data_IF_492082880804
#
_entry.id   IF_492082880804
#
_cell.length_a   1.000
_cell.length_b   1.000
_cell.length_c   1.000
_cell.angle_alpha   90.00
_cell.angle_beta   90.00
_cell.angle_gamma   90.00
#
_symmetry.space_group_name_H-M   'P 1'
#
loop_
_entity.id
_entity.type
_entity.pdbx_description
1 polymer ?
#
# COMPACT_ATOMS: atom_id res chain seq x y z
N UNK A 1 -2.53 -16.86 1.64
CA UNK A 1 -3.34 -15.67 2.55
C UNK A 1 -4.04 -14.68 2.32
N UNK A 2 -2.92 -13.79 1.23
CA UNK A 2 -3.81 -12.74 0.65
C UNK A 2 -4.49 -12.84 -0.87
N UNK A 3 -4.35 -14.14 -1.49
CA UNK A 3 -5.12 -14.46 -2.51
C UNK A 3 -6.54 -14.87 -2.03
N UNK A 4 -6.31 -15.65 -0.35
CA UNK A 4 -7.67 -15.87 -0.08
C UNK A 4 -8.19 -14.84 0.60
N UNK A 5 -7.29 -13.59 0.65
CA UNK A 5 -8.45 -12.49 1.32
C UNK A 5 -9.20 -11.76 0.18
N UNK A 6 -8.51 -11.45 -0.87
CA UNK A 6 -8.83 -11.00 -2.13
C UNK A 6 -9.96 -11.70 -2.90
N UNK A 7 -9.99 -12.58 -2.76
CA UNK A 7 -11.14 -13.75 -3.52
C UNK A 7 -12.44 -13.71 -2.68
N UNK A 8 -12.34 -13.15 -0.84
CA UNK A 8 -13.78 -13.16 -0.53
C UNK A 8 -14.24 -11.59 -0.52
N UNK A 9 -13.34 -10.38 -1.73
CA UNK A 9 -13.98 -9.29 -1.43
C UNK A 9 -14.92 -9.20 -2.25
N UNK A 10 -16.57 -8.72 -2.01
CA UNK A 10 -17.57 -8.66 -2.38
C UNK A 10 -18.27 -7.45 -2.74
N UNK A 11 -18.65 -6.48 -4.02
CA UNK A 11 -19.05 -5.60 -3.80
C UNK A 11 -18.04 -4.58 -3.07
N UNK A 12 -17.00 -4.55 -3.51
CA UNK A 12 -15.97 -3.66 -3.02
C UNK A 12 -15.68 -3.82 -1.09
N UNK A 13 -16.32 -4.71 -0.40
CA UNK A 13 -16.21 -4.80 0.94
C UNK A 13 -15.50 -5.87 0.99
N UNK A 14 -14.09 -5.97 1.75
CA UNK A 14 -13.57 -6.94 2.45
C UNK A 14 -14.17 -7.56 3.69
N UNK A 15 -14.02 -9.20 3.76
CA UNK A 15 -14.33 -10.12 4.62
C UNK A 15 -13.95 -9.75 5.69
N UNK A 16 -15.15 -10.04 6.65
CA UNK A 16 -15.00 -10.23 8.05
C UNK A 16 -13.37 -10.95 8.39
N UNK A 17 -12.98 -10.47 9.55
CA UNK A 17 -11.66 -11.40 10.35
C UNK A 17 -12.10 -13.12 10.16
N UNK A 18 -13.74 -13.27 10.94
CA UNK A 18 -14.14 -14.81 10.94
C UNK A 18 -13.94 -15.52 9.69
N UNK A 19 -14.66 -14.91 9.06
CA UNK A 19 -14.95 -15.33 7.23
C UNK A 19 -13.72 -15.35 6.56
N UNK A 20 -12.47 -14.71 6.44
CA UNK A 20 -11.09 -15.07 5.98
C UNK A 20 -10.42 -16.30 6.46
N UNK A 21 -10.57 -16.00 8.27
CA UNK A 21 -9.55 -17.41 8.75
C UNK A 21 -10.62 -18.68 8.42
N UNK A 22 -11.83 -18.76 8.96
CA UNK A 22 -12.95 -20.06 8.22
C UNK A 22 -12.72 -20.48 6.65
N UNK A 23 -12.23 -19.81 5.77
CA UNK A 23 -12.16 -20.00 4.33
C UNK A 23 -10.81 -20.47 4.39
N UNK A 24 -9.83 -19.79 5.11
CA UNK A 24 -8.40 -20.29 4.91
C UNK A 24 -8.55 -21.40 5.30
N UNK A 25 -8.95 -21.87 6.45
CA UNK A 25 -8.78 -22.94 7.14
C UNK A 25 -9.37 -24.37 6.03
N UNK A 26 -10.31 -24.03 5.80
CA UNK A 26 -11.56 -24.81 4.31
C UNK A 26 -10.56 -25.16 3.62
N UNK A 27 -9.70 -23.73 2.91
CA UNK A 27 -8.93 -24.18 1.92
C UNK A 27 -7.67 -24.95 2.18
N UNK A 28 -6.86 -25.01 3.23
CA UNK A 28 -5.76 -25.28 3.49
C UNK A 28 -5.57 -26.03 5.10
N UNK A 29 -6.92 -27.26 5.05
CA UNK A 29 -6.79 -28.38 6.31
C UNK A 29 -5.68 -29.02 7.29
N UNK A 30 -4.46 -29.00 5.78
CA UNK A 30 -3.22 -29.59 6.30
C UNK A 30 -2.46 -28.85 7.42
N UNK A 31 -2.58 -27.14 7.56
CA UNK A 31 -1.74 -27.01 8.52
C UNK A 31 -1.88 -26.50 9.59
N UNK A 32 -1.10 -27.02 10.05
CA UNK A 32 -0.78 -26.72 11.52
C UNK A 32 -1.74 -25.38 12.40
N UNK A 33 -2.53 -26.07 13.04
CA UNK A 33 -3.68 -24.71 13.07
C UNK A 33 -3.43 -23.98 14.79
N UNK A 34 -2.53 -24.39 15.33
CA UNK A 34 -2.24 -23.37 16.50
C UNK A 34 -1.28 -22.04 16.41
N UNK A 35 -0.28 -22.13 15.58
CA UNK A 35 0.57 -20.75 14.84
C UNK A 35 -0.47 -20.03 14.02
N UNK A 36 -1.23 -20.80 13.30
CA UNK A 36 -1.66 -20.47 11.80
C UNK A 36 -3.01 -19.02 12.23
N UNK A 37 -3.65 -19.43 13.02
CA UNK A 37 -4.59 -18.43 13.30
C UNK A 37 -4.25 -16.98 13.87
N UNK A 38 -3.18 -17.05 14.63
CA UNK A 38 -2.81 -15.89 15.07
C UNK A 38 -1.74 -14.76 14.09
N UNK A 39 -1.44 -15.55 13.08
CA UNK A 39 -0.58 -15.28 11.76
C UNK A 39 -1.86 -14.36 10.92
N UNK A 40 -2.92 -15.24 10.75
CA UNK A 40 -4.27 -15.03 9.66
C UNK A 40 -4.53 -13.41 10.86
N UNK A 41 -4.97 -13.69 12.16
CA UNK A 41 -5.50 -12.39 12.58
C UNK A 41 -4.66 -11.53 12.03
N UNK A 42 -3.41 -11.16 12.13
CA UNK A 42 -2.41 -10.25 12.15
C UNK A 42 -2.24 -9.94 10.28
N UNK A 43 -2.56 -10.96 9.46
CA UNK A 43 -2.29 -10.70 8.39
C UNK A 43 -3.66 -10.08 7.94
N UNK A 44 -5.01 -10.10 8.60
CA UNK A 44 -5.83 -9.37 8.25
C UNK A 44 -5.87 -8.07 8.41
N UNK A 45 -5.85 -7.44 9.39
CA UNK A 45 -5.44 -6.39 9.77
C UNK A 45 -4.64 -5.23 8.79
N UNK A 46 -3.51 -5.83 8.01
CA UNK A 46 -2.58 -5.27 7.37
C UNK A 46 -3.37 -5.61 6.15
N UNK A 47 -3.96 -6.58 5.36
CA UNK A 47 -4.61 -6.64 4.68
C UNK A 47 -6.04 -5.88 4.27
N UNK A 48 -6.65 -5.08 5.21
CA UNK A 48 -7.33 -4.48 5.47
C UNK A 48 -6.83 -2.84 4.87
N UNK A 49 -5.76 -2.76 5.71
CA UNK A 49 -5.57 -1.49 5.83
C UNK A 49 -4.48 -1.06 4.29
N UNK A 50 -4.09 -2.17 3.28
CA UNK A 50 -3.87 -1.99 1.98
C UNK A 50 -4.91 -2.13 1.29
N UNK A 51 -5.81 -2.63 1.32
CA UNK A 51 -7.08 -2.56 0.57
C UNK A 51 -7.48 -0.93 0.69
N UNK A 52 -7.79 -0.85 2.04
CA UNK A 52 -8.29 0.67 2.03
C UNK A 52 -7.40 1.82 1.85
N UNK A 53 -5.80 1.88 1.52
CA UNK A 53 -5.33 2.71 0.52
C UNK A 53 -5.09 2.64 -0.75
N UNK A 54 -5.93 1.63 -1.49
CA UNK A 54 -6.38 0.94 -3.00
C UNK A 54 -7.54 2.31 -2.95
N UNK A 55 -8.37 1.67 -2.01
CA UNK A 55 -9.56 3.00 -2.39
C UNK A 55 -9.44 4.17 -2.45
N UNK A 56 -8.83 4.73 -1.03
CA UNK A 56 -8.57 6.22 -0.83
C UNK A 56 -7.63 6.33 -2.05
N UNK A 57 -6.69 6.30 -2.72
CA UNK A 57 -5.75 6.72 -3.63
C UNK A 57 -6.44 6.55 -4.95
N UNK A 58 -7.82 5.71 -4.89
CA UNK A 58 -8.51 5.60 -6.32
C UNK A 58 -9.45 7.27 -6.75
N UNK A 59 -9.78 7.75 -4.73
CA UNK A 59 -10.38 8.49 -4.81
C UNK A 59 -10.45 9.68 -5.21
N UNK A 60 -8.67 9.86 -5.02
CA UNK A 60 -7.18 10.97 -5.45
C UNK A 60 -6.97 10.92 -6.48
N UNK A 61 -6.62 9.35 -7.52
CA UNK A 61 -5.78 9.67 -8.72
C UNK A 61 -6.59 8.74 -9.68
N UNK A 62 -6.52 9.46 -10.91
CA UNK A 62 -7.46 9.01 -11.88
C UNK A 62 -7.28 7.63 -12.34
N UNK A 63 -5.45 6.68 -12.27
CA UNK A 63 -5.02 5.82 -12.77
C UNK A 63 -3.68 5.55 -11.17
N UNK A 64 -4.54 4.66 -10.86
CA UNK A 64 -4.14 3.99 -10.01
C UNK A 64 -4.03 2.59 -10.44
N UNK A 65 -2.85 1.73 -10.41
CA UNK A 65 -3.33 0.36 -11.15
C UNK A 65 -2.23 -0.90 -9.52
N UNK A 66 -3.15 -1.65 -9.14
CA UNK A 66 -3.01 -2.58 -8.52
C UNK A 66 -2.45 -3.51 -9.50
N UNK A 67 -1.30 -4.31 -9.49
CA UNK A 67 -1.13 -5.13 -10.20
C UNK A 67 -0.26 -6.66 -9.63
N UNK A 68 -0.39 -7.97 -9.32
CA UNK A 68 -0.25 -9.00 -8.17
C UNK A 68 1.12 -9.12 -9.14
N UNK A 69 1.63 -9.20 -10.39
CA UNK A 69 3.37 -9.15 -10.73
C UNK A 69 4.33 -8.68 -10.47
N UNK A 70 3.81 -7.43 -9.59
CA UNK A 70 4.49 -5.56 -8.97
C UNK A 70 4.47 -6.09 -7.64
N UNK A 71 3.55 -7.01 -7.26
CA UNK A 71 3.57 -7.57 -5.76
C UNK A 71 4.46 -8.43 -5.40
N UNK A 72 4.94 -8.88 -6.36
CA UNK A 72 6.01 -10.40 -6.18
C UNK A 72 7.66 -8.98 -5.80
N UNK A 73 7.75 -7.73 -6.29
CA UNK A 73 8.62 -6.87 -6.22
C UNK A 73 8.21 -5.89 -4.76
N UNK A 74 7.40 -5.91 -4.09
CA UNK A 74 7.15 -5.19 -2.99
C UNK A 74 6.30 -4.14 -3.18
N UNK A 75 6.21 -3.47 -4.10
CA UNK A 75 4.94 -2.54 -5.01
C UNK A 75 3.61 -2.72 -4.21
N UNK A 76 3.06 -1.68 -3.20
CA UNK A 76 1.69 -1.78 -3.00
C UNK A 76 0.70 -1.19 -4.13
N UNK A 77 1.01 -0.59 -4.78
CA UNK A 77 0.18 0.30 -5.86
C UNK A 77 1.05 1.23 -6.70
N UNK A 78 0.77 1.24 -7.93
CA UNK A 78 1.61 2.78 -8.92
C UNK A 78 0.88 3.26 -9.24
N UNK A 79 0.64 4.49 -9.20
CA UNK A 79 -0.04 5.84 -9.42
C UNK A 79 0.90 6.44 -10.84
N UNK A 80 -0.06 6.53 -11.76
CA UNK A 80 0.57 7.45 -12.75
C UNK A 80 0.17 9.28 -12.88
N UNK A 81 0.86 9.94 -12.33
CA UNK A 81 0.23 11.04 -12.33
C UNK A 81 1.48 12.64 -12.66
N UNK A 82 0.48 13.26 -13.40
CA UNK A 82 1.11 14.51 -14.60
C UNK A 82 2.42 13.60 -15.06
N UNK A 83 1.95 12.63 -15.82
CA UNK A 83 2.81 11.80 -16.95
C UNK A 83 3.88 10.93 -16.62
N UNK A 84 4.13 10.76 -14.99
CA UNK A 84 5.47 10.24 -14.52
C UNK A 84 4.53 8.93 -13.76
N UNK A 85 5.30 7.93 -13.46
CA UNK A 85 5.24 6.90 -12.67
C UNK A 85 5.47 6.65 -11.30
N UNK A 86 5.03 6.84 -10.14
CA UNK A 86 5.11 5.82 -9.11
C UNK A 86 4.73 5.40 -8.28
N UNK A 87 5.54 4.04 -7.67
CA UNK A 87 5.86 2.77 -7.02
C UNK A 87 5.64 3.26 -5.83
N UNK A 88 4.44 2.78 -5.08
CA UNK A 88 3.92 3.06 -3.86
C UNK A 88 4.20 2.04 -3.24
N UNK A 89 4.50 2.06 -2.08
CA UNK A 89 5.06 1.48 -0.38
C UNK A 89 4.48 1.76 1.21
N UNK A 90 3.64 0.95 0.84
CA UNK A 90 3.09 0.91 2.54
C UNK A 90 3.38 -0.16 3.59
N UNK A 91 3.72 0.61 4.66
CA UNK A 91 4.16 -0.11 6.13
C UNK A 91 3.61 0.56 7.09
N UNK A 92 3.50 0.20 7.88
CA UNK A 92 2.92 0.87 9.89
C UNK A 92 4.38 1.51 9.97
N UNK A 93 4.63 2.34 10.51
CA UNK A 93 5.73 3.25 11.02
C UNK A 93 5.93 2.91 12.38
N UNK A 94 6.01 1.90 12.42
CA UNK A 94 6.82 1.41 13.80
C UNK A 94 7.91 0.55 13.38
N UNK A 95 8.86 0.18 14.42
CA UNK A 95 10.69 -0.46 14.53
C UNK A 95 10.20 -1.48 13.28
N UNK A 96 9.47 -2.16 13.71
CA UNK A 96 9.28 -3.55 12.93
C UNK A 96 9.07 -3.43 11.42
N UNK A 97 7.84 -2.55 11.19
CA UNK A 97 7.77 -1.81 9.77
C UNK A 97 8.81 -1.20 8.93
N UNK A 98 9.55 -0.14 9.70
CA UNK A 98 10.64 0.18 9.41
C UNK A 98 11.73 -0.95 8.90
N UNK A 99 11.99 -1.45 9.59
CA UNK A 99 12.81 -2.52 9.44
C UNK A 99 12.85 -3.42 8.16
N UNK A 100 11.63 -4.06 8.09
CA UNK A 100 11.17 -5.05 6.98
C UNK A 100 11.01 -4.04 5.64
N UNK A 101 10.48 -2.76 5.82
CA UNK A 101 11.17 -1.87 4.54
C UNK A 101 12.13 -1.73 4.27
N UNK A 102 13.56 -1.42 4.71
CA UNK A 102 14.68 -2.02 4.41
C UNK A 102 14.95 -2.87 3.71
N UNK A 103 15.06 -4.03 4.36
CA UNK A 103 14.60 -5.14 3.68
C UNK A 103 14.50 -5.15 2.83
N UNK A 104 12.92 -4.63 2.28
CA UNK A 104 12.53 -4.83 1.05
C UNK A 104 13.38 -3.66 -0.10
N UNK A 105 13.85 -2.78 0.25
CA UNK A 105 14.50 -1.47 -0.58
C UNK A 105 15.96 -2.26 -1.18
N UNK A 106 16.19 -3.25 -0.18
CA UNK A 106 17.30 -3.91 -1.03
C UNK A 106 17.02 -4.90 -2.74
N UNK A 107 15.31 -4.81 -2.56
CA UNK A 107 15.15 -5.64 -3.64
C UNK A 107 14.34 -5.56 -4.62
N UNK A 108 14.80 -4.02 -5.08
CA UNK A 108 13.49 -3.31 -6.13
C UNK A 108 14.57 -3.15 -7.18
N UNK A 109 14.36 -3.80 -8.42
CA UNK A 109 14.53 -3.86 -9.75
C UNK A 109 13.86 -3.10 -10.57
N UNK A 110 12.80 -2.70 -9.74
CA UNK A 110 11.88 -2.24 -10.82
C UNK A 110 12.08 -0.51 -11.28
N UNK A 111 11.72 0.44 -12.43
CA UNK A 111 12.06 1.35 -13.20
C UNK A 111 11.11 2.36 -12.49
N UNK A 112 11.45 3.36 -12.17
CA UNK A 112 10.52 4.21 -11.72
C UNK A 112 10.72 5.08 -10.62
N UNK A 113 10.39 5.82 -9.67
CA UNK A 113 9.85 7.00 -8.29
C UNK A 113 9.79 6.06 -7.57
N UNK A 114 10.14 5.52 -6.15
CA UNK A 114 9.54 5.34 -5.47
C UNK A 114 9.09 6.07 -3.78
N UNK A 115 8.24 6.01 -3.60
CA UNK A 115 7.28 6.66 -3.00
C UNK A 115 6.75 6.13 -1.70
N UNK A 116 7.46 5.83 -0.12
CA UNK A 116 6.69 5.46 0.89
C UNK A 116 5.29 6.25 1.56
N UNK A 117 4.66 5.49 2.26
CA UNK A 117 3.01 5.77 2.41
C UNK A 117 3.10 5.21 4.00
N UNK A 118 3.63 5.59 4.92
CA UNK A 118 3.84 5.55 6.47
C UNK A 118 2.84 6.07 6.74
N UNK A 119 2.00 4.56 7.53
CA UNK A 119 0.36 4.66 8.32
C UNK A 119 1.02 4.85 10.04
N UNK A 120 0.92 5.84 9.88
CA UNK A 120 0.61 6.08 11.83
C UNK A 120 -0.26 5.62 12.66
N UNK A 121 0.22 4.74 13.65
CA UNK A 121 -1.12 4.09 14.53
C UNK A 121 -2.08 5.31 15.26
N UNK A 122 -1.13 5.96 15.84
CA UNK A 122 -1.78 6.87 16.39
C UNK A 122 -2.63 8.57 15.69
N UNK A 123 -2.11 8.52 13.96
CA UNK A 123 -2.98 9.79 14.04
C UNK A 123 -3.98 9.00 12.57
N UNK A 124 -4.15 7.42 12.18
CA UNK A 124 -5.20 6.69 11.77
C UNK A 124 -6.23 7.34 11.77
N UNK A 125 -7.23 7.23 10.25
CA UNK A 125 -8.78 7.03 10.79
C UNK A 125 -9.33 6.31 12.00
N UNK A 126 -9.46 5.91 13.29
CA UNK A 126 -10.52 4.68 13.60
C UNK A 126 -11.61 4.38 13.22
N UNK A 127 -11.70 2.79 13.18
CA UNK A 127 -12.80 2.70 12.53
C UNK A 127 -13.13 1.05 12.97
N UNK A 128 -13.38 1.42 14.34
CA UNK A 128 -13.53 0.04 15.73
C UNK A 128 -12.64 -0.40 15.76
N UNK A 129 -11.84 -1.60 15.44
CA UNK A 129 -10.59 -2.67 15.79
C UNK A 129 -9.37 -1.65 14.58
N UNK A 130 -9.58 -0.98 13.74
CA UNK A 130 -8.83 -0.98 12.23
C UNK A 130 -8.64 0.64 12.66
N UNK A 131 -7.23 1.01 11.99
CA UNK A 131 -6.49 2.62 11.64
C UNK A 131 -5.91 2.39 10.67
N UNK A 132 -6.86 3.03 10.24
CA UNK A 132 -6.81 3.26 8.48
C UNK A 132 -6.16 4.37 8.03
N UNK A 133 -6.28 4.60 6.93
CA UNK A 133 -5.37 5.44 5.79
C UNK A 133 -6.39 7.08 6.12
N UNK A 134 -5.79 8.29 5.92
CA UNK A 134 -6.71 9.26 5.91
C UNK A 134 -6.02 10.22 4.76
N UNK A 135 -7.09 11.14 4.17
CA UNK A 135 -6.89 12.28 2.90
C UNK A 135 -5.35 12.91 3.42
N UNK A 136 -5.20 13.06 4.69
CA UNK A 136 -3.51 13.67 4.99
C UNK A 136 -2.26 12.72 4.65
N UNK A 137 -3.14 11.31 4.90
CA UNK A 137 -1.88 10.81 3.96
C UNK A 137 -1.45 11.19 2.58
N UNK A 138 -2.58 10.97 2.04
CA UNK A 138 -2.27 10.95 0.11
C UNK A 138 -2.17 12.42 0.09
N UNK A 139 -2.55 13.28 1.02
CA UNK A 139 -1.66 14.84 0.81
C UNK A 139 -0.36 15.09 1.04
N UNK A 140 0.24 14.67 2.15
CA UNK A 140 2.02 14.08 1.76
C UNK A 140 2.24 13.53 0.68
N UNK A 141 1.27 12.67 0.42
CA UNK A 141 2.35 11.53 -0.72
C UNK A 141 2.31 12.36 -2.31
N UNK A 142 0.65 13.44 -2.26
CA UNK A 142 1.09 14.47 -3.40
C UNK A 142 2.09 15.25 -3.66
N UNK A 143 2.51 15.84 -2.28
CA UNK A 143 3.27 16.90 -1.97
C UNK A 143 4.63 16.43 -2.39
N UNK A 144 4.77 15.07 -1.99
CA UNK A 144 5.98 14.42 -2.78
C UNK A 144 5.97 13.95 -3.83
N UNK A 145 5.11 13.33 -4.71
CA UNK A 145 5.27 13.33 -5.75
C UNK A 145 5.34 15.02 -6.55
N UNK A 146 4.49 15.81 -6.07
CA UNK A 146 5.13 17.19 -6.66
C UNK A 146 6.42 17.60 -6.93
N UNK A 147 6.94 17.36 -5.37
CA UNK A 147 8.94 18.17 -5.62
C UNK A 147 9.42 17.44 -6.28
N UNK A 148 8.94 15.84 -7.15
CA UNK A 148 10.18 15.10 -7.53
C UNK A 148 9.75 15.71 -9.08
N UNK A 149 8.49 16.05 -9.39
CA UNK A 149 8.24 16.73 -10.47
C UNK A 149 8.48 17.95 -10.86
N UNK A 150 8.85 18.16 -10.12
CA UNK A 150 9.44 19.86 -10.06
C UNK A 150 11.16 19.75 -10.14
N UNK A 151 11.93 18.74 -9.78
CA UNK A 151 13.32 18.33 -9.94
C UNK A 151 13.48 17.79 -11.42
N UNK A 152 12.28 17.43 -11.95
CA UNK A 152 12.26 17.02 -13.30
C UNK A 152 12.21 17.55 -14.20
N UNK A 153 11.71 18.81 -14.13
CA UNK A 153 11.47 19.98 -15.00
C UNK A 153 12.58 20.69 -15.24
N UNK A 154 13.40 20.88 -16.47
CA UNK A 154 14.32 21.82 -16.96
C UNK A 154 13.96 23.36 -16.09
N UNK A 155 15.40 23.41 -15.48
CA UNK A 155 14.98 25.27 -15.63
C UNK A 155 14.71 25.80 -16.83
N UNK A 156 13.44 26.49 -16.91
CA UNK A 156 13.61 26.93 -18.58
C UNK A 156 14.72 28.02 -17.76
N UNK A 157 15.61 27.70 -19.27
CA UNK A 157 16.75 29.28 -19.31
C UNK A 157 16.16 30.50 -19.27
N UNK A 158 17.38 30.64 -17.98
CA UNK A 158 17.31 32.44 -17.89
C UNK A 158 18.33 33.38 -18.84
N UNK A 159 18.19 33.00 -20.13
CA UNK A 159 19.12 33.71 -20.83
C UNK A 159 18.69 33.11 -22.36
N UNK A 160 17.80 34.23 -22.40
CA UNK A 160 17.50 35.10 -24.11
C UNK A 160 17.47 36.44 -23.43
N UNK A 161 18.10 37.37 -22.84
CA UNK A 161 18.06 38.59 -23.05
C UNK A 161 19.41 39.38 -23.18
N UNK A 162 19.68 38.86 -24.20
CA UNK A 162 20.75 40.41 -25.18
C UNK A 162 19.86 41.32 -25.93
#
# INVERSE_FOLDING_TARGET
MLSTFRELIKNEVPPTQEEFIETFKTKYPDLKLRGIVSRLKRAYLSYVREYHLGYILKKHFKKVVYDEKVDIGGVDYVIYYRGIKFNIHAYVNTENGKYWREIKNGRHKFRGEHLDVPMDLDKGKRCGKFILYTDNNVNKLKEEMVKIINKRRPKKDENNGL
#
